data_IF_170920896875
#
_entry.id   IF_170920896875
#
_cell.length_a   1.000
_cell.length_b   1.000
_cell.length_c   1.000
_cell.angle_alpha   90.00
_cell.angle_beta   90.00
_cell.angle_gamma   90.00
#
_symmetry.space_group_name_H-M   'P 1'
#
loop_
_entity.id
_entity.type
_entity.pdbx_description
1 polymer ?
#
# COMPACT_ATOMS: atom_id res chain seq x y z
N UNK A 1 13.89 16.63 26.04
CA UNK A 1 14.92 16.27 25.48
C UNK A 1 15.47 17.24 24.93
N UNK A 2 16.80 18.10 25.47
CA UNK A 2 16.98 19.35 25.35
C UNK A 2 18.41 19.75 24.12
N UNK A 3 18.64 18.52 23.92
CA UNK A 3 19.85 18.57 22.92
C UNK A 3 19.84 17.49 21.18
N UNK A 4 18.58 16.89 21.70
CA UNK A 4 18.98 15.67 20.58
C UNK A 4 17.84 16.46 19.31
N UNK A 5 18.14 16.75 18.11
CA UNK A 5 18.02 17.15 17.11
C UNK A 5 16.98 16.79 16.06
N UNK A 6 17.54 15.28 15.66
CA UNK A 6 17.30 13.91 15.06
C UNK A 6 17.23 12.92 15.72
N UNK A 7 16.37 11.74 15.29
CA UNK A 7 16.76 10.60 15.65
C UNK A 7 16.23 9.98 14.52
N UNK A 8 17.33 8.51 14.65
CA UNK A 8 16.76 6.60 13.36
C UNK A 8 16.25 6.57 14.39
N UNK A 9 15.19 5.91 14.19
CA UNK A 9 14.54 4.85 15.50
C UNK A 9 15.01 3.04 14.70
N UNK A 10 15.25 2.48 15.88
CA UNK A 10 15.83 1.00 15.55
C UNK A 10 14.62 -0.06 14.23
N UNK A 11 15.46 -0.34 13.07
CA UNK A 11 14.24 -1.16 12.53
C UNK A 11 13.54 -2.39 12.80
N UNK A 12 13.65 -2.61 14.05
CA UNK A 12 13.12 -3.40 14.78
C UNK A 12 11.53 -3.31 15.66
N UNK A 13 11.69 -2.08 15.65
CA UNK A 13 10.81 -1.08 16.50
C UNK A 13 9.35 -1.87 16.12
N UNK A 14 8.76 -2.04 16.87
CA UNK A 14 7.22 -2.52 16.44
C UNK A 14 6.20 -1.87 16.90
N UNK A 15 6.60 -1.09 18.35
CA UNK A 15 5.44 0.25 18.85
C UNK A 15 6.12 1.42 19.02
N UNK A 16 5.28 2.32 19.24
CA UNK A 16 5.62 3.60 19.99
C UNK A 16 4.55 3.79 20.60
N UNK A 17 4.71 4.06 22.21
CA UNK A 17 3.75 4.66 23.51
C UNK A 17 3.49 5.71 23.33
N UNK A 18 2.15 6.33 24.10
CA UNK A 18 2.14 7.19 24.10
C UNK A 18 3.09 8.08 25.17
N UNK A 19 3.64 9.30 24.77
CA UNK A 19 4.36 10.38 25.49
C UNK A 19 5.82 9.83 25.30
N UNK A 20 5.92 9.16 24.31
CA UNK A 20 7.55 8.76 24.33
C UNK A 20 8.31 9.55 23.17
N UNK A 21 7.71 10.60 22.68
CA UNK A 21 8.60 12.02 22.59
C UNK A 21 8.13 13.11 22.70
N UNK A 22 7.14 12.89 23.70
CA UNK A 22 6.20 14.38 24.08
C UNK A 22 7.00 15.42 24.48
N UNK A 23 7.14 16.59 24.57
CA UNK A 23 7.70 18.49 24.92
C UNK A 23 9.17 18.11 24.79
N UNK A 24 9.54 17.17 23.43
CA UNK A 24 10.96 17.03 22.87
C UNK A 24 11.02 17.99 21.83
N UNK A 25 11.04 19.37 22.47
CA UNK A 25 11.07 20.33 21.62
C UNK A 25 12.01 20.89 20.59
N UNK A 26 13.40 20.20 21.14
CA UNK A 26 14.37 20.49 20.20
C UNK A 26 14.61 19.77 19.20
N UNK A 27 13.60 18.48 19.28
CA UNK A 27 13.36 17.58 17.98
C UNK A 27 12.84 17.81 16.70
N UNK A 28 13.52 17.81 15.42
CA UNK A 28 13.55 18.82 14.47
C UNK A 28 12.87 17.41 13.11
N UNK A 29 13.55 16.42 13.93
CA UNK A 29 13.18 15.12 12.47
C UNK A 29 13.40 13.79 13.52
N UNK A 30 12.45 12.98 13.21
CA UNK A 30 12.34 11.94 13.32
C UNK A 30 12.05 10.35 12.00
N UNK A 31 13.16 9.81 11.92
CA UNK A 31 12.82 9.04 10.92
C UNK A 31 12.22 7.20 11.94
N UNK A 32 11.30 7.37 11.17
CA UNK A 32 10.19 6.26 11.81
C UNK A 32 10.77 4.86 10.90
N UNK A 33 11.23 3.94 11.21
CA UNK A 33 10.96 2.64 10.26
C UNK A 33 9.67 2.59 9.83
N UNK A 34 9.57 1.16 8.59
CA UNK A 34 8.79 0.83 7.92
C UNK A 34 7.80 -0.31 8.95
N UNK A 35 8.26 -0.72 9.84
CA UNK A 35 7.68 -2.15 10.45
C UNK A 35 7.43 -1.42 11.67
N UNK A 36 7.13 -0.28 11.97
CA UNK A 36 6.60 0.23 13.16
C UNK A 36 4.66 0.07 12.97
N UNK A 37 4.14 -0.84 13.96
CA UNK A 37 2.60 -1.49 13.75
C UNK A 37 1.92 -0.41 14.54
N UNK A 38 1.94 0.45 15.43
CA UNK A 38 1.74 1.37 16.08
C UNK A 38 2.21 2.24 16.21
N UNK A 39 1.59 3.56 16.71
CA UNK A 39 2.05 4.80 16.85
C UNK A 39 1.22 4.91 18.28
N UNK A 40 1.36 5.86 19.52
CA UNK A 40 0.10 6.13 19.97
C UNK A 40 -0.08 7.46 20.28
N UNK A 41 -1.44 8.35 19.99
CA UNK A 41 -1.55 9.36 19.72
C UNK A 41 -1.09 10.34 20.15
N UNK A 42 -0.37 10.34 21.92
CA UNK A 42 0.36 11.28 22.08
C UNK A 42 1.76 11.29 22.06
N UNK A 43 2.19 10.15 20.95
CA UNK A 43 4.00 9.78 20.89
C UNK A 43 4.81 11.21 20.84
N UNK A 44 4.09 12.23 19.93
CA UNK A 44 4.65 13.26 19.18
C UNK A 44 3.96 14.67 19.65
N UNK A 45 3.28 14.37 20.48
CA UNK A 45 2.32 16.01 20.86
C UNK A 45 3.33 17.12 21.86
N UNK A 46 3.04 17.96 21.17
CA UNK A 46 3.52 19.21 21.63
C UNK A 46 4.95 19.58 21.04
N UNK A 47 5.35 18.61 19.67
CA UNK A 47 6.27 19.58 18.84
C UNK A 47 6.12 20.18 17.72
N UNK A 48 6.25 21.53 17.81
CA UNK A 48 5.87 22.39 16.73
C UNK A 48 6.83 22.42 15.65
N UNK A 49 7.75 22.13 15.83
CA UNK A 49 9.11 22.05 14.40
C UNK A 49 9.59 20.25 14.00
N UNK A 50 8.56 19.19 14.20
CA UNK A 50 8.63 18.35 14.04
C UNK A 50 8.71 17.88 12.44
N UNK A 51 9.69 17.39 11.45
CA UNK A 51 9.24 16.56 10.30
C UNK A 51 9.77 15.17 10.85
N UNK A 52 8.38 14.22 9.95
CA UNK A 52 8.42 12.88 10.26
C UNK A 52 8.95 12.09 9.03
N UNK A 53 10.35 11.78 8.93
CA UNK A 53 10.47 10.74 7.59
C UNK A 53 9.91 9.29 7.73
N UNK A 54 9.17 9.09 6.79
CA UNK A 54 8.62 8.27 6.42
C UNK A 54 8.04 7.47 5.25
N UNK A 55 7.97 5.98 5.66
CA UNK A 55 7.97 5.55 4.03
C UNK A 55 6.22 5.36 4.10
N UNK A 56 6.40 5.67 2.70
CA UNK A 56 4.56 5.60 2.18
C UNK A 56 4.17 4.16 2.51
N UNK A 57 2.50 3.96 2.91
CA UNK A 57 2.07 2.60 3.04
C UNK A 57 2.36 2.32 4.25
N UNK A 58 2.40 3.10 5.22
CA UNK A 58 3.18 2.90 6.88
C UNK A 58 2.27 3.11 7.66
N UNK A 59 2.40 2.55 8.86
CA UNK A 59 1.88 3.13 10.35
C UNK A 59 1.76 4.33 10.25
N UNK A 60 3.83 4.86 10.46
CA UNK A 60 3.89 5.94 10.17
C UNK A 60 3.82 7.54 9.53
N UNK A 61 3.47 7.04 8.49
CA UNK A 61 3.38 7.93 7.26
C UNK A 61 1.21 8.23 7.84
N UNK A 62 0.88 6.93 8.14
CA UNK A 62 -0.94 7.09 8.57
C UNK A 62 -0.86 8.07 9.91
N UNK A 63 0.04 8.13 10.61
CA UNK A 63 -0.02 9.11 11.93
C UNK A 63 0.32 10.35 11.85
N UNK A 64 1.54 10.47 10.75
CA UNK A 64 1.60 11.84 10.54
C UNK A 64 0.41 12.75 9.94
N UNK A 65 0.12 11.84 8.93
CA UNK A 65 -1.35 12.85 8.19
C UNK A 65 -2.65 12.93 9.08
N UNK A 66 -3.01 11.91 10.17
CA UNK A 66 -4.12 11.73 10.91
C UNK A 66 -3.75 12.80 12.22
N UNK A 67 -2.97 13.36 12.37
CA UNK A 67 -2.58 14.26 13.55
C UNK A 67 -1.90 15.20 13.14
N UNK A 68 -1.75 15.64 11.18
CA UNK A 68 -1.39 16.72 10.87
C UNK A 68 0.35 17.54 11.38
N UNK A 69 0.86 16.24 11.31
CA UNK A 69 2.54 16.66 11.51
C UNK A 69 2.96 16.81 10.29
N UNK A 70 3.79 17.31 9.65
CA UNK A 70 5.12 17.31 8.99
C UNK A 70 5.98 16.39 8.27
N UNK A 71 5.66 15.88 7.14
CA UNK A 71 6.44 14.95 7.03
C UNK A 71 6.98 14.76 5.79
N UNK A 72 8.64 14.52 5.24
CA UNK A 72 8.56 13.48 4.34
C UNK A 72 8.75 12.25 3.78
N UNK A 73 8.22 11.44 2.96
CA UNK A 73 8.63 10.32 1.54
C UNK A 73 9.89 9.94 1.65
N UNK A 74 10.50 9.01 2.49
CA UNK A 74 11.86 8.97 2.33
C UNK A 74 11.89 7.59 1.45
N UNK A 75 11.01 6.71 0.91
CA UNK A 75 10.89 5.61 0.08
C UNK A 75 9.79 4.96 0.41
N UNK A 76 9.65 3.97 -0.09
CA UNK A 76 8.25 2.95 -0.10
C UNK A 76 8.30 1.81 0.76
N UNK A 77 7.50 1.62 1.68
CA UNK A 77 7.63 0.29 2.50
C UNK A 77 6.96 -0.89 1.52
N UNK A 78 8.23 -1.22 1.51
CA UNK A 78 7.74 -2.96 0.86
C UNK A 78 7.16 -3.40 2.15
N UNK A 79 6.02 -4.05 2.38
CA UNK A 79 5.55 -4.74 2.94
C UNK A 79 6.23 -6.41 2.83
N UNK A 80 6.31 -7.04 3.91
CA UNK A 80 6.73 -8.53 3.61
C UNK A 80 5.33 -9.28 2.94
N UNK A 81 5.63 -9.02 1.34
CA UNK A 81 4.68 -9.44 0.69
C UNK A 81 5.54 -10.15 -0.67
N UNK A 82 4.93 -11.46 -0.65
CA UNK A 82 5.67 -12.38 -1.87
C UNK A 82 4.16 -12.20 -2.92
N UNK A 83 5.22 -12.92 -4.11
CA UNK A 83 4.52 -12.74 -5.47
C UNK A 83 4.32 -14.22 -5.82
N UNK A 84 2.74 -14.78 -5.81
CA UNK A 84 3.08 -16.02 -6.14
C UNK A 84 2.02 -16.05 -7.56
N UNK A 85 2.19 -17.21 -8.23
CA UNK A 85 1.99 -17.51 -9.81
C UNK A 85 1.61 -18.79 -9.54
N UNK A 86 0.16 -18.80 -9.38
CA UNK A 86 -0.94 -19.80 -9.34
C UNK A 86 -2.31 -19.86 -10.45
N UNK A 87 -2.87 -20.86 -11.05
CA UNK A 87 -3.91 -20.95 -11.55
C UNK A 87 -3.89 -19.94 -12.71
N UNK A 88 -2.51 -19.60 -13.34
CA UNK A 88 -2.90 -18.31 -14.36
C UNK A 88 -2.68 -17.18 -13.87
N UNK A 89 -2.36 -16.72 -12.57
CA UNK A 89 -2.59 -15.63 -12.06
C UNK A 89 -1.67 -15.32 -11.01
N UNK A 90 -1.14 -13.74 -10.79
CA UNK A 90 0.11 -13.58 -10.56
C UNK A 90 -0.98 -12.86 -9.38
N UNK A 91 -0.09 -13.37 -7.89
CA UNK A 91 -1.08 -12.73 -6.83
C UNK A 91 -0.05 -12.44 -5.82
N UNK A 92 -0.38 -11.10 -4.57
CA UNK A 92 0.63 -10.89 -4.29
C UNK A 92 0.99 -9.28 -4.06
N UNK A 93 0.66 -9.00 -5.39
CA UNK A 93 1.23 -7.67 -5.87
C UNK A 93 0.30 -6.50 -5.02
N UNK A 94 0.73 -5.62 -4.36
CA UNK A 94 -0.04 -4.56 -3.64
C UNK A 94 0.21 -3.25 -4.40
N UNK A 95 -0.54 -2.38 -4.28
CA UNK A 95 -0.78 -1.28 -4.82
C UNK A 95 0.59 -0.47 -4.93
N UNK A 96 0.81 0.36 -5.79
CA UNK A 96 2.00 1.43 -6.66
C UNK A 96 3.05 0.51 -6.97
N UNK A 97 3.33 -0.60 -6.75
CA UNK A 97 4.58 -1.83 -6.83
C UNK A 97 4.77 -1.48 -8.79
N UNK A 98 6.09 -1.44 -8.91
CA UNK A 98 6.70 -1.08 -10.44
C UNK A 98 7.14 -2.66 -10.95
N UNK A 99 7.10 -2.96 -11.80
CA UNK A 99 7.70 -4.35 -12.78
C UNK A 99 8.94 -4.71 -12.11
N UNK A 100 9.99 -3.05 -12.00
CA UNK A 100 11.45 -3.62 -11.28
C UNK A 100 11.39 -4.23 -10.39
N UNK A 101 10.42 -3.75 -9.20
CA UNK A 101 10.28 -4.11 -7.16
C UNK A 101 9.59 -5.46 -7.70
N UNK A 102 8.64 -5.75 -9.01
CA UNK A 102 8.17 -7.48 -8.78
C UNK A 102 9.07 -8.18 -9.23
N UNK A 103 10.23 -8.23 -10.00
CA UNK A 103 10.95 -8.53 -10.57
C UNK A 103 12.28 -8.60 -9.29
N UNK A 104 12.52 -8.06 -8.79
CA UNK A 104 13.34 -7.61 -7.68
C UNK A 104 12.93 -8.98 -6.47
N UNK A 105 11.38 -8.86 -6.16
CA UNK A 105 10.73 -9.98 -4.87
C UNK A 105 10.76 -11.51 -5.46
N UNK A 106 10.36 -11.70 -6.86
CA UNK A 106 10.39 -12.48 -7.28
C UNK A 106 12.07 -13.12 -7.52
N UNK A 107 12.91 -12.69 -8.29
CA UNK A 107 14.43 -12.81 -7.59
C UNK A 107 14.53 -13.43 -9.35
N UNK A 108 14.20 -13.43 -10.07
CA UNK A 108 13.63 -14.03 -11.56
C UNK A 108 13.46 -12.69 -12.81
N UNK A 109 13.93 -12.92 -14.13
CA UNK A 109 13.26 -11.68 -14.97
C UNK A 109 11.97 -11.92 -15.11
N UNK A 110 11.44 -10.86 -15.22
CA UNK A 110 9.96 -10.73 -15.81
C UNK A 110 9.73 -9.90 -16.86
N UNK A 111 8.94 -9.84 -17.91
CA UNK A 111 8.03 -8.83 -18.44
C UNK A 111 6.81 -9.21 -18.65
N UNK A 112 6.58 -7.79 -18.77
CA UNK A 112 4.86 -7.28 -18.49
C UNK A 112 4.00 -6.64 -19.48
N UNK A 113 3.05 -7.04 -19.85
CA UNK A 113 2.04 -5.95 -20.87
C UNK A 113 1.23 -5.44 -20.05
N UNK A 114 0.53 -4.32 -20.37
CA UNK A 114 -1.02 -3.53 -19.85
C UNK A 114 -1.85 -4.05 -20.79
N UNK A 115 -3.06 -3.06 -20.39
CA UNK A 115 -3.85 -4.35 -20.92
C UNK A 115 -4.60 -3.57 -22.18
N UNK A 116 -3.41 -2.89 -22.82
CA UNK A 116 -3.55 -3.07 -24.33
C UNK A 116 -2.92 -3.85 -24.87
N UNK A 117 -1.75 -4.42 -24.49
CA UNK A 117 -1.28 -5.59 -25.04
C UNK A 117 0.48 -5.15 -25.32
N UNK A 118 0.93 -3.63 -24.68
CA UNK A 118 1.90 -3.50 -25.01
C UNK A 118 3.00 -3.85 -23.94
N UNK A 119 4.00 -4.04 -24.26
CA UNK A 119 5.20 -4.19 -23.23
C UNK A 119 5.36 -2.50 -22.71
N UNK A 120 5.48 -2.89 -21.04
CA UNK A 120 5.65 -2.02 -19.86
C UNK A 120 7.19 -1.92 -19.97
N UNK A 121 7.93 -0.77 -19.20
CA UNK A 121 8.88 -0.26 -18.49
C UNK A 121 9.01 -1.17 -17.24
N UNK A 122 10.70 -0.99 -16.83
CA UNK A 122 10.75 -1.68 -15.15
C UNK A 122 10.00 -0.21 -14.44
N UNK A 123 10.29 1.10 -14.33
CA UNK A 123 9.51 1.26 -13.85
C UNK A 123 8.25 2.03 -13.84
N UNK A 124 7.19 1.62 -14.71
CA UNK A 124 6.06 1.18 -14.75
C UNK A 124 5.25 0.38 -13.87
N UNK A 125 3.86 1.15 -13.32
CA UNK A 125 3.16 0.49 -12.87
C UNK A 125 2.40 -0.69 -12.93
N UNK A 126 2.26 -1.63 -12.51
CA UNK A 126 1.22 -2.76 -12.63
C UNK A 126 0.27 -2.97 -12.06
N UNK A 127 -0.75 -3.22 -12.51
CA UNK A 127 -2.41 -2.85 -12.36
C UNK A 127 -3.15 -4.09 -12.58
N UNK A 128 -3.89 -4.34 -12.18
CA UNK A 128 -5.12 -5.47 -12.56
C UNK A 128 -5.36 -5.72 -14.02
N UNK A 129 -5.36 -6.88 -14.16
CA UNK A 129 -5.90 -7.63 -15.46
C UNK A 129 -4.34 -7.31 -16.89
N UNK A 130 -3.19 -6.80 -16.21
CA UNK A 130 -1.78 -6.40 -17.15
C UNK A 130 -1.41 -8.39 -16.90
N UNK A 131 -0.69 -8.79 -17.71
CA UNK A 131 0.16 -10.05 -18.21
C UNK A 131 1.49 -10.12 -17.03
N UNK A 132 1.64 -10.70 -16.97
CA UNK A 132 3.15 -10.75 -16.23
C UNK A 132 3.57 -12.10 -16.97
N UNK A 133 4.53 -12.59 -17.91
CA UNK A 133 5.24 -13.55 -18.25
C UNK A 133 6.91 -14.02 -17.21
N UNK A 134 6.36 -15.24 -16.60
CA UNK A 134 7.46 -15.63 -15.75
C UNK A 134 7.66 -17.10 -16.31
N UNK A 135 9.05 -17.28 -16.04
CA UNK A 135 9.56 -18.94 -16.98
C UNK A 135 8.85 -19.17 -18.58
N UNK A 136 8.61 -18.13 -18.78
CA UNK A 136 8.39 -18.84 -20.27
C UNK A 136 6.26 -19.17 -20.22
N UNK A 137 5.49 -18.67 -19.24
CA UNK A 137 4.03 -18.81 -18.44
C UNK A 137 3.60 -17.50 -18.66
N UNK A 138 2.45 -17.26 -19.19
CA UNK A 138 1.79 -15.99 -19.15
C UNK A 138 0.46 -16.07 -17.46
N UNK A 139 0.50 -15.29 -16.82
CA UNK A 139 -0.14 -15.04 -15.71
C UNK A 139 -0.18 -13.47 -15.89
N UNK A 140 -2.64 -13.84 -15.39
CA UNK A 140 -3.11 -12.08 -15.24
C UNK A 140 -2.83 -11.90 -13.55
N UNK A 141 -2.08 -10.63 -13.30
CA UNK A 141 -2.61 -9.65 -12.88
C UNK A 141 -3.48 -9.46 -11.57
N UNK A 142 -3.26 -9.79 -10.77
CA UNK A 142 -4.66 -9.35 -9.80
C UNK A 142 -4.38 -8.65 -8.62
N UNK A 143 -3.86 -6.88 -8.25
CA UNK A 143 -3.96 -6.25 -7.54
C UNK A 143 -5.31 -5.96 -6.89
N UNK A 144 -5.20 -6.63 -5.72
CA UNK A 144 -6.25 -5.89 -4.70
C UNK A 144 -6.27 -5.08 -4.35
N UNK A 145 -8.44 -4.37 -4.70
CA UNK A 145 -8.13 -3.26 -4.90
C UNK A 145 -8.33 -2.32 -5.77
N UNK A 146 -7.34 -2.76 -6.94
CA UNK A 146 -6.87 -1.81 -8.02
C UNK A 146 -7.99 -2.41 -9.04
N UNK A 147 -9.46 -2.12 -9.08
CA UNK A 147 -10.06 -2.69 -9.74
C UNK A 147 -10.46 -2.42 -11.95
N UNK A 148 -9.58 -1.05 -11.78
CA UNK A 148 -9.50 -0.09 -13.07
C UNK A 148 -8.08 -0.69 -13.53
N UNK A 149 -7.35 -1.52 -12.91
CA UNK A 149 -5.92 -2.14 -13.21
C UNK A 149 -5.19 -0.73 -13.29
N UNK A 150 -5.04 0.46 -12.52
CA UNK A 150 -3.90 1.13 -12.98
C UNK A 150 -2.99 1.05 -12.00
N UNK A 151 -2.70 0.12 -10.90
CA UNK A 151 -1.85 -0.14 -10.44
C UNK A 151 -2.01 0.71 -8.55
N UNK A 152 -3.27 1.72 -8.47
CA UNK A 152 -3.18 2.83 -7.32
C UNK A 152 -4.04 2.17 -6.93
N UNK A 153 -4.89 2.28 -5.45
CA UNK A 153 -6.16 1.73 -4.72
C UNK A 153 -6.53 3.00 -4.33
N UNK A 154 -7.10 3.67 -5.30
CA UNK A 154 -8.51 5.11 -5.20
C UNK A 154 -9.47 4.88 -4.96
N UNK A 155 -10.50 6.17 -5.21
CA UNK A 155 -11.55 6.77 -5.56
C UNK A 155 -12.44 6.26 -6.36
N UNK A 156 -11.53 6.14 -7.68
CA UNK A 156 -11.97 5.30 -9.03
C UNK A 156 -12.44 4.38 -8.91
N UNK A 157 -12.11 3.24 -8.22
CA UNK A 157 -11.80 1.88 -7.62
C UNK A 157 -12.76 1.50 -7.01
N UNK A 158 -13.06 2.33 -5.40
CA UNK A 158 -14.44 2.78 -5.04
C UNK A 158 -15.94 2.51 -5.99
N UNK A 159 -15.67 3.64 -6.60
CA UNK A 159 -16.68 3.84 -7.30
C UNK A 159 -16.59 3.09 -8.55
N UNK A 160 -16.10 2.00 -8.96
CA UNK A 160 -16.16 0.81 -9.85
C UNK A 160 -17.19 -0.24 -9.07
N UNK A 161 -16.04 -0.72 -8.07
CA UNK A 161 -17.09 -1.35 -6.84
C UNK A 161 -18.29 -1.10 -6.45
N UNK A 162 -18.77 -0.05 -6.23
CA UNK A 162 -19.58 0.98 -5.40
C UNK A 162 -20.89 0.41 -6.46
N UNK A 163 -20.58 0.90 -8.19
CA UNK A 163 -21.48 0.86 -9.39
C UNK A 163 -21.70 -0.70 -9.69
N UNK A 164 -20.74 -1.17 -9.22
CA UNK A 164 -20.87 -2.79 -9.79
C UNK A 164 -22.32 -3.71 -8.60
N UNK A 165 -21.78 -3.46 -7.33
CA UNK A 165 -23.16 -3.46 -6.27
C UNK A 165 -24.37 -3.05 -6.66
N UNK A 166 -24.62 -1.90 -7.21
CA UNK A 166 -25.79 -1.05 -7.13
C UNK A 166 -26.48 -1.59 -8.81
N UNK A 167 -25.60 -2.45 -9.77
CA UNK A 167 -26.31 -2.52 -10.95
C UNK A 167 -25.94 -1.65 -12.34
N UNK A 168 -25.38 -1.58 -11.94
CA UNK A 168 -25.11 0.18 -12.80
C UNK A 168 -23.85 0.28 -13.81
N UNK A 169 -23.29 -0.93 -13.77
CA UNK A 169 -21.77 -1.03 -13.98
C UNK A 169 -21.29 -2.55 -13.97
N UNK A 170 -20.93 -3.36 -14.74
CA UNK A 170 -20.54 -4.87 -15.08
C UNK A 170 -19.03 -4.91 -15.26
N UNK A 171 -18.64 -5.53 -14.48
CA UNK A 171 -16.86 -5.53 -14.10
C UNK A 171 -16.44 -6.99 -14.92
N UNK A 172 -15.34 -7.13 -15.50
CA UNK A 172 -14.97 -8.56 -16.09
C UNK A 172 -14.63 -9.59 -14.79
N UNK A 173 -14.23 -10.91 -14.87
CA UNK A 173 -14.05 -11.35 -13.64
C UNK A 173 -12.88 -11.12 -12.82
N UNK A 174 -11.80 -11.10 -13.60
CA UNK A 174 -10.39 -10.23 -13.36
C UNK A 174 -11.03 -9.33 -12.04
N UNK A 175 -11.86 -8.32 -12.75
CA UNK A 175 -11.99 -7.25 -11.66
C UNK A 175 -12.80 -7.61 -10.53
N UNK A 176 -13.60 -8.48 -10.88
CA UNK A 176 -14.18 -9.44 -9.39
C UNK A 176 -13.29 -9.71 -8.69
N UNK A 177 -12.76 -9.85 -9.34
CA UNK A 177 -11.44 -10.63 -8.19
C UNK A 177 -10.91 -9.83 -7.30
N UNK A 178 -9.79 -8.98 -7.98
CA UNK A 178 -9.42 -7.45 -7.22
C UNK A 178 -10.06 -6.65 -6.67
N UNK A 179 -12.13 -7.12 -7.17
CA UNK A 179 -12.54 -6.04 -6.26
C UNK A 179 -12.99 -6.91 -4.77
N UNK A 180 -12.61 -7.96 -4.93
CA UNK A 180 -13.45 -9.06 -3.31
C UNK A 180 -11.97 -9.16 -2.79
N UNK A 181 -12.37 -8.44 -1.59
CA UNK A 181 -11.87 -8.42 -0.09
C UNK A 181 -12.22 -8.93 0.87
N UNK A 182 -13.10 -9.60 1.05
CA UNK A 182 -13.85 -10.39 1.75
C UNK A 182 -13.54 -11.92 0.84
N UNK A 183 -13.29 -13.04 1.71
CA UNK A 183 -13.79 -14.34 1.28
C UNK A 183 -14.87 -14.86 0.79
N UNK A 184 -15.77 -14.43 -0.30
CA UNK A 184 -16.88 -14.27 -0.77
C UNK A 184 -16.61 -14.76 -2.42
N UNK A 185 -17.50 -15.38 -3.44
CA UNK A 185 -17.41 -15.03 -4.70
C UNK A 185 -17.57 -13.98 -5.67
N UNK A 186 -18.26 -12.81 -4.97
CA UNK A 186 -18.74 -11.62 -5.52
C UNK A 186 -18.24 -10.25 -4.50
N UNK A 187 -17.84 -9.11 -4.94
CA UNK A 187 -17.89 -8.13 -4.31
C UNK A 187 -19.12 -7.11 -3.51
N UNK A 188 -19.05 -7.17 -2.22
CA UNK A 188 -19.91 -6.84 -1.30
C UNK A 188 -19.81 -5.79 -0.78
N UNK A 189 -21.02 -5.34 -0.42
CA UNK A 189 -20.94 -3.39 0.66
C UNK A 189 -19.47 -3.24 1.23
N UNK A 190 -19.40 -4.44 1.44
CA UNK A 190 -18.18 -4.49 3.07
C UNK A 190 -16.53 -4.21 2.00
N UNK A 191 -16.57 -4.79 0.69
CA UNK A 191 -15.43 -4.72 0.52
C UNK A 191 -15.35 -3.28 -0.62
N UNK A 192 -16.27 -2.52 -0.98
CA UNK A 192 -16.25 -1.27 -1.23
C UNK A 192 -15.49 0.24 -0.55
N UNK A 193 -16.23 -0.75 1.00
CA UNK A 193 -15.67 0.03 2.06
C UNK A 193 -14.27 -0.04 2.69
N UNK A 194 -14.09 -1.49 2.59
CA UNK A 194 -12.16 -2.00 2.89
C UNK A 194 -11.49 -1.02 1.88
N UNK A 195 -11.96 -0.51 0.61
CA UNK A 195 -11.18 0.36 -0.41
C UNK A 195 -11.17 1.95 -0.30
N UNK A 196 -12.38 2.05 0.47
CA UNK A 196 -12.46 3.31 0.71
C UNK A 196 -11.64 3.80 1.97
N UNK A 197 -11.69 2.83 3.24
CA UNK A 197 -10.54 3.44 4.26
C UNK A 197 -9.59 3.02 3.75
N UNK A 198 -9.29 2.28 2.55
CA UNK A 198 -7.43 2.17 2.29
C UNK A 198 -7.32 3.37 1.79
N UNK A 199 -7.98 3.79 0.71
CA UNK A 199 -6.81 5.16 0.55
C UNK A 199 -7.49 5.99 1.21
N UNK A 200 -8.37 6.40 2.05
CA UNK A 200 -8.61 7.34 3.28
C UNK A 200 -7.25 7.17 3.77
N UNK A 201 -6.24 6.29 3.96
CA UNK A 201 -5.55 5.85 5.33
C UNK A 201 -6.17 4.81 6.30
N UNK A 202 -7.16 5.27 6.68
CA UNK A 202 -7.58 4.63 8.25
C UNK A 202 -7.83 2.93 8.11
N UNK A 203 -7.06 2.21 6.78
CA UNK A 203 -7.03 0.64 7.41
C UNK A 203 -6.34 0.60 6.03
N UNK A 204 -5.57 -0.66 6.08
CA UNK A 204 -5.02 -0.94 5.06
C UNK A 204 -5.35 -2.75 4.31
N UNK A 205 -5.49 -2.49 3.25
CA UNK A 205 -5.84 -4.26 2.55
C UNK A 205 -5.01 -5.11 1.93
N UNK A 206 -3.58 -4.59 2.74
CA UNK A 206 -2.44 -5.66 2.48
C UNK A 206 -1.91 -5.74 3.72
N UNK A 207 -2.29 -4.88 4.76
CA UNK A 207 -1.96 -5.79 5.99
C UNK A 207 -2.92 -7.40 6.09
N UNK A 208 -2.06 -8.31 6.57
CA UNK A 208 -2.58 -9.76 6.82
C UNK A 208 -2.62 -9.57 8.34
N UNK A 209 -3.38 -9.14 9.23
CA UNK A 209 -3.80 -9.51 10.55
C UNK A 209 -4.15 -11.23 10.46
#
# INVERSE_FOLDING_TARGET
CEHISAIELPDKLSEIYDYTFNECTSLVSVTIPAGVKKISKSAFSNLQNLTLNVFSNTCAYRYAVDNGISYRIIGTAVSDWNVTFTNSIAHGIIEGSTLSEITEKVGSALTAKNLAGEKISGDSLVGTGYIINYNGADYTVIVKGDVNGDGNVNSRDYLIVKRTILGTLNISEVQKKAACLSETDYPTARDYLKIKRHFLGIYNIYDQN
#
